data_IF_202997534036
#
_entry.id   IF_202997534036
#
_cell.length_a   1.000
_cell.length_b   1.000
_cell.length_c   1.000
_cell.angle_alpha   90.00
_cell.angle_beta   90.00
_cell.angle_gamma   90.00
#
_symmetry.space_group_name_H-M   'P 1'
#
loop_
_entity.id
_entity.type
_entity.pdbx_description
1 polymer ?
#
# COMPACT_ATOMS: atom_id res chain seq x y z
N UNK A 1 22.30 -3.61 -42.37
CA UNK A 1 21.76 -3.04 -41.16
C UNK A 1 19.79 -3.48 -41.07
N UNK A 2 19.28 -2.82 -41.85
CA UNK A 2 17.97 -2.77 -41.89
C UNK A 2 17.22 -4.19 -42.10
N UNK A 3 18.31 -5.45 -42.60
CA UNK A 3 17.57 -6.68 -42.70
C UNK A 3 17.68 -7.76 -40.91
N UNK A 4 18.72 -7.05 -40.35
CA UNK A 4 19.09 -7.55 -38.88
C UNK A 4 17.83 -7.18 -38.32
N UNK A 5 17.56 -5.75 -38.20
CA UNK A 5 16.11 -5.03 -37.54
C UNK A 5 14.78 -5.73 -37.50
N UNK A 6 14.74 -6.54 -38.81
CA UNK A 6 13.25 -6.88 -39.31
C UNK A 6 13.27 -8.13 -38.69
N UNK A 7 14.57 -9.00 -38.51
CA UNK A 7 13.99 -10.63 -37.99
C UNK A 7 13.90 -9.95 -36.65
N UNK A 8 14.59 -9.15 -35.70
CA UNK A 8 13.98 -8.64 -34.15
C UNK A 8 12.63 -7.95 -34.27
N UNK A 9 12.42 -7.16 -34.77
CA UNK A 9 11.05 -6.61 -34.79
C UNK A 9 9.79 -8.36 -35.16
N UNK A 10 10.17 -9.63 -36.21
CA UNK A 10 9.39 -10.57 -35.79
C UNK A 10 8.75 -11.36 -34.78
N UNK A 11 10.06 -11.65 -33.49
CA UNK A 11 9.90 -12.05 -32.63
C UNK A 11 9.84 -10.64 -31.54
N UNK A 12 10.04 -9.76 -31.22
CA UNK A 12 9.55 -8.48 -30.40
C UNK A 12 7.97 -8.06 -30.72
N UNK A 13 7.53 -7.72 -31.74
CA UNK A 13 6.12 -7.41 -32.18
C UNK A 13 5.34 -8.72 -31.18
N UNK A 14 5.23 -9.94 -31.69
CA UNK A 14 4.55 -10.91 -30.91
C UNK A 14 4.53 -11.39 -29.89
N UNK A 15 5.85 -11.07 -29.23
CA UNK A 15 6.16 -11.33 -27.44
C UNK A 15 5.93 -9.49 -27.27
N UNK A 16 5.95 -8.62 -27.56
CA UNK A 16 5.20 -7.68 -26.80
C UNK A 16 3.21 -7.96 -26.58
N UNK A 17 2.70 -8.17 -28.02
CA UNK A 17 1.75 -8.57 -28.02
C UNK A 17 1.42 -10.10 -26.12
N UNK A 18 1.69 -10.69 -26.37
CA UNK A 18 1.84 -11.70 -25.52
C UNK A 18 1.92 -10.49 -24.29
N UNK A 19 2.95 -10.32 -24.12
CA UNK A 19 3.44 -9.30 -22.61
C UNK A 19 2.30 -8.44 -22.54
N UNK A 20 1.73 -7.83 -23.23
CA UNK A 20 0.33 -6.51 -23.26
C UNK A 20 -0.69 -7.91 -22.38
N UNK A 21 -1.35 -8.34 -23.51
CA UNK A 21 -2.34 -9.71 -23.34
C UNK A 21 -2.55 -9.93 -21.42
N UNK A 22 -0.55 -10.51 -20.89
CA UNK A 22 -0.97 -10.89 -19.81
C UNK A 22 -1.05 -9.52 -18.51
N UNK A 23 -0.28 -8.12 -18.96
CA UNK A 23 -0.70 -7.08 -18.23
C UNK A 23 -1.91 -6.34 -18.04
N UNK A 24 -2.93 -6.70 -19.11
CA UNK A 24 -4.43 -6.38 -19.48
C UNK A 24 -5.20 -7.09 -18.84
N UNK A 25 -4.86 -8.33 -18.20
CA UNK A 25 -5.68 -9.11 -17.27
C UNK A 25 -6.22 -8.17 -15.79
N UNK A 26 -7.06 -8.08 -15.28
CA UNK A 26 -7.57 -7.25 -14.19
C UNK A 26 -6.64 -7.50 -13.09
N UNK A 27 -5.43 -7.22 -12.31
CA UNK A 27 -4.69 -7.45 -11.42
C UNK A 27 -3.37 -7.54 -11.83
N UNK A 28 -2.73 -7.10 -13.04
CA UNK A 28 -1.50 -6.94 -13.56
C UNK A 28 -1.31 -5.96 -12.94
N UNK A 29 -1.47 -5.01 -12.23
CA UNK A 29 -0.98 -3.40 -11.49
C UNK A 29 0.79 -4.21 -11.27
N UNK A 30 1.48 -2.93 -11.01
CA UNK A 30 2.49 -3.16 -9.99
C UNK A 30 2.22 -3.21 -9.11
N UNK A 31 1.28 -3.54 -8.89
CA UNK A 31 0.57 -4.03 -6.93
C UNK A 31 1.75 -4.91 -6.13
N UNK A 32 2.40 -3.78 -5.06
CA UNK A 32 3.74 -4.42 -4.47
C UNK A 32 5.21 -3.96 -4.59
N UNK A 33 5.39 -3.36 -5.86
CA UNK A 33 6.88 -3.06 -6.71
C UNK A 33 7.17 -1.63 -5.94
N UNK A 34 6.03 -0.44 -6.08
CA UNK A 34 6.02 0.86 -5.51
C UNK A 34 6.01 1.33 -4.22
N UNK A 35 6.65 2.04 -3.56
CA UNK A 35 7.13 1.83 -2.18
C UNK A 35 5.63 2.06 -1.36
N UNK A 36 4.43 2.87 -1.68
CA UNK A 36 3.37 2.72 -0.79
C UNK A 36 2.67 1.60 -1.62
N UNK A 37 2.24 0.79 -2.35
CA UNK A 37 2.03 -0.42 -2.25
C UNK A 37 2.68 -1.41 -1.42
N UNK A 38 4.07 -1.63 -1.93
CA UNK A 38 4.75 -2.61 -0.72
C UNK A 38 4.25 -2.51 1.22
N UNK A 39 4.13 -1.23 1.29
CA UNK A 39 3.84 -0.83 2.99
C UNK A 39 2.52 -1.51 3.01
N UNK A 40 1.74 -1.21 2.11
CA UNK A 40 0.14 -1.49 2.50
C UNK A 40 0.13 -3.20 2.19
N UNK A 41 0.79 -3.43 1.26
CA UNK A 41 0.52 -5.40 0.97
C UNK A 41 1.30 -6.01 2.57
N UNK A 42 2.44 -5.33 2.77
CA UNK A 42 3.45 -6.17 3.91
C UNK A 42 2.15 -5.55 5.29
N UNK A 43 1.13 -4.66 5.22
CA UNK A 43 0.89 -4.39 6.67
C UNK A 43 -0.27 -5.48 6.27
N UNK A 44 -1.01 -5.39 5.26
CA UNK A 44 -2.61 -6.25 5.17
C UNK A 44 -2.19 -8.27 5.23
N UNK A 45 -0.43 -8.41 5.17
CA UNK A 45 0.06 -9.84 5.52
C UNK A 45 0.16 -9.83 6.82
N UNK A 46 0.01 -9.14 7.60
CA UNK A 46 0.26 -8.93 8.65
C UNK A 46 -0.80 -9.17 10.11
N UNK A 47 -0.21 -9.67 11.32
CA UNK A 47 -2.05 -9.81 12.51
C UNK A 47 -1.45 -8.24 13.00
N UNK A 48 -3.11 -7.65 13.21
CA UNK A 48 -2.79 -6.27 13.53
C UNK A 48 -3.30 -6.80 14.91
N UNK A 49 -2.83 -5.33 15.71
CA UNK A 49 -2.57 -5.20 16.69
C UNK A 49 -3.12 -3.54 17.03
N UNK A 50 -4.04 -3.43 17.93
CA UNK A 50 -4.19 -2.27 18.28
C UNK A 50 -3.90 -1.25 19.76
N UNK A 51 -3.58 -0.46 20.17
CA UNK A 51 -3.69 0.60 21.36
C UNK A 51 -4.72 0.37 20.96
N UNK A 52 -4.39 0.68 22.82
CA UNK A 52 -6.02 1.08 23.71
C UNK A 52 -6.75 2.66 23.10
N UNK A 53 -5.71 3.59 22.83
CA UNK A 53 -5.79 5.12 22.54
C UNK A 53 -6.62 4.63 20.23
N UNK A 54 -5.93 4.16 20.06
CA UNK A 54 -6.46 3.21 19.00
C UNK A 54 -7.77 2.69 18.77
N UNK A 55 -7.76 1.74 19.46
CA UNK A 55 -9.24 1.09 19.70
C UNK A 55 -10.42 2.22 20.30
N UNK A 56 -10.05 2.92 21.57
CA UNK A 56 -11.26 4.55 21.52
C UNK A 56 -11.75 5.53 20.84
N UNK A 57 -10.24 5.51 19.73
CA UNK A 57 -10.89 6.82 18.64
C UNK A 57 -11.40 6.08 17.54
N UNK A 58 -11.32 4.84 17.00
CA UNK A 58 -12.22 3.73 16.45
C UNK A 58 -13.69 3.61 16.42
N UNK A 59 -13.56 4.20 17.83
CA UNK A 59 -15.02 3.47 18.51
C UNK A 59 -15.41 5.13 18.34
N UNK A 60 -15.02 6.20 18.43
CA UNK A 60 -15.72 7.43 18.54
C UNK A 60 -16.05 7.89 17.17
N UNK A 61 -15.14 7.33 16.26
CA UNK A 61 -14.74 7.71 14.62
C UNK A 61 -15.49 6.57 13.84
N UNK A 62 -16.80 6.57 14.53
CA UNK A 62 -17.19 4.54 13.84
C UNK A 62 -16.56 4.00 12.90
N UNK A 63 -15.62 3.68 12.94
CA UNK A 63 -14.55 2.86 12.06
C UNK A 63 -14.44 1.78 12.59
N UNK A 64 -15.09 0.75 11.56
CA UNK A 64 -14.99 -0.47 12.08
C UNK A 64 -13.65 -1.55 11.60
N UNK A 65 -13.01 -2.70 11.88
CA UNK A 65 -11.88 -3.84 11.23
C UNK A 65 -11.88 -3.84 9.60
N UNK A 66 -13.58 -4.03 9.10
CA UNK A 66 -13.34 -4.19 7.99
C UNK A 66 -13.50 -2.83 6.40
N UNK A 67 -13.43 -1.74 7.29
CA UNK A 67 -13.44 -0.31 6.94
C UNK A 67 -12.00 -0.48 6.91
N UNK A 68 -11.13 -0.15 8.16
CA UNK A 68 -10.06 0.05 8.61
C UNK A 68 -9.10 -1.01 7.09
N UNK A 69 -9.54 -1.57 7.06
CA UNK A 69 -8.67 -2.82 6.46
C UNK A 69 -9.31 -2.86 4.53
N UNK A 70 -10.71 -2.83 4.38
CA UNK A 70 -10.62 -2.72 2.26
C UNK A 70 -10.58 -1.40 2.28
N UNK A 71 -10.63 -0.27 2.96
CA UNK A 71 -10.42 0.87 2.92
C UNK A 71 -9.30 2.04 2.81
N UNK A 72 -9.35 1.84 4.55
CA UNK A 72 -8.25 2.95 5.06
C UNK A 72 -6.81 2.46 4.61
N UNK A 73 -6.29 1.35 5.03
CA UNK A 73 -5.56 0.72 4.47
C UNK A 73 -4.82 0.28 3.49
N UNK A 74 -5.74 -0.17 2.51
CA UNK A 74 -5.75 -0.75 1.33
C UNK A 74 -5.88 0.10 -0.28
N UNK A 75 -6.20 1.51 0.82
CA UNK A 75 -6.13 2.55 -0.66
C UNK A 75 -5.90 3.61 -0.06
N UNK A 76 -4.85 3.46 1.07
CA UNK A 76 -4.34 4.10 2.00
C UNK A 76 -3.12 5.27 1.09
N UNK A 77 -2.89 6.16 1.36
CA UNK A 77 -1.02 6.60 0.92
C UNK A 77 -0.40 6.75 2.53
N UNK A 78 0.87 6.38 2.22
CA UNK A 78 1.79 6.58 3.10
C UNK A 78 2.82 7.62 2.92
N UNK A 79 2.95 8.54 3.78
CA UNK A 79 3.34 9.61 4.12
C UNK A 79 4.25 9.18 4.24
N UNK A 80 5.83 8.97 3.37
CA UNK A 80 7.29 9.00 3.38
C UNK A 80 8.24 9.96 3.93
N UNK A 81 7.58 11.01 4.12
CA UNK A 81 8.48 12.28 4.93
C UNK A 81 8.31 12.27 5.87
N UNK A 82 6.88 12.06 7.15
CA UNK A 82 6.50 11.81 8.26
C UNK A 82 6.61 10.66 8.81
N UNK A 83 7.33 9.42 7.53
CA UNK A 83 7.15 8.12 8.13
C UNK A 83 8.66 8.05 8.96
N UNK A 84 9.08 7.33 9.54
CA UNK A 84 10.36 6.72 10.00
C UNK A 84 10.84 5.06 8.98
N UNK A 85 10.23 5.50 7.97
CA UNK A 85 10.57 3.38 6.90
C UNK A 85 11.91 2.72 7.55
N UNK A 86 12.96 3.42 7.81
CA UNK A 86 14.55 2.86 7.94
C UNK A 86 14.38 2.46 9.70
N UNK A 87 13.35 2.95 10.67
CA UNK A 87 13.78 2.57 12.08
C UNK A 87 13.94 1.00 12.37
N UNK A 88 14.62 0.52 13.28
CA UNK A 88 14.93 -0.64 14.01
C UNK A 88 14.21 -0.93 15.40
N UNK A 89 13.89 -1.86 16.00
CA UNK A 89 13.65 -3.09 15.17
C UNK A 89 12.37 -3.10 14.23
N UNK A 90 10.86 -1.72 14.26
CA UNK A 90 9.97 -1.77 13.70
C UNK A 90 9.65 -0.30 13.08
N UNK A 91 9.73 -0.10 11.83
CA UNK A 91 9.58 0.78 10.75
C UNK A 91 8.53 1.65 11.20
N UNK A 92 7.74 2.73 11.59
CA UNK A 92 7.03 3.82 12.04
C UNK A 92 6.52 4.21 10.60
N UNK A 93 5.20 4.29 10.09
CA UNK A 93 4.69 4.86 9.05
C UNK A 93 3.52 5.21 9.59
N UNK A 94 3.84 7.06 8.92
CA UNK A 94 1.91 7.98 9.01
C UNK A 94 1.28 7.20 7.34
N UNK A 95 -0.10 7.47 7.31
CA UNK A 95 -0.63 6.80 6.33
C UNK A 95 -1.91 8.00 6.08
N UNK A 96 -2.05 8.51 4.96
CA UNK A 96 -3.52 9.09 4.92
C UNK A 96 -4.30 8.37 3.96
N UNK A 97 -5.56 8.83 4.40
CA UNK A 97 -6.90 8.33 3.72
C UNK A 97 -8.25 9.21 3.37
N UNK A 98 -8.62 9.69 2.61
CA UNK A 98 -8.13 9.25 0.94
C UNK A 98 -6.37 10.07 0.58
N UNK A 99 -6.35 9.77 -0.09
CA UNK A 99 -5.10 10.03 -0.92
C UNK A 99 -5.42 11.71 -1.13
N UNK A 100 -6.50 11.72 -1.70
CA UNK A 100 -6.89 13.38 -2.08
C UNK A 100 -7.67 13.59 -1.28
N UNK A 101 -7.72 14.50 -0.31
CA UNK A 101 -7.94 15.49 0.62
C UNK A 101 -8.72 14.67 1.57
N UNK A 102 -7.59 14.30 2.40
CA UNK A 102 -7.32 13.33 3.29
C UNK A 102 -8.37 13.65 4.57
N UNK A 103 -8.90 12.45 5.05
CA UNK A 103 -10.02 12.67 6.29
C UNK A 103 -9.46 12.12 7.47
N UNK A 104 -8.78 10.95 7.35
CA UNK A 104 -7.71 10.29 8.59
C UNK A 104 -6.45 9.92 8.20
N UNK A 105 -5.97 10.51 9.29
CA UNK A 105 -4.50 9.81 9.63
C UNK A 105 -4.29 8.86 10.69
N UNK A 106 -3.26 7.76 9.93
CA UNK A 106 -3.06 6.77 10.85
C UNK A 106 -1.72 6.79 11.20
N UNK A 107 -1.63 6.47 12.60
CA UNK A 107 0.09 5.99 13.14
C UNK A 107 0.32 4.93 13.12
N UNK A 108 1.02 4.03 12.83
CA UNK A 108 1.58 2.40 12.95
C UNK A 108 2.73 2.02 12.77
N UNK A 109 3.04 1.04 13.81
CA UNK A 109 4.38 0.22 13.54
C UNK A 109 4.16 -0.53 13.01
N UNK A 110 5.33 -1.02 11.81
CA UNK A 110 5.09 -2.72 11.45
C UNK A 110 6.35 -3.47 11.71
N UNK A 111 5.97 -4.64 12.31
CA UNK A 111 7.53 -5.17 13.17
C UNK A 111 7.55 -6.60 11.66
N UNK A 112 8.16 -7.57 12.59
CA UNK A 112 7.82 -8.58 11.45
C UNK A 112 7.01 -9.42 11.35
N UNK A 113 6.18 -9.64 12.52
CA UNK A 113 5.10 -10.62 12.68
C UNK A 113 3.52 -9.77 12.09
N UNK A 114 4.23 -8.67 13.55
CA UNK A 114 2.75 -7.92 13.74
C UNK A 114 3.05 -6.41 13.07
N UNK A 115 1.47 -5.84 13.02
CA UNK A 115 1.35 -4.42 13.14
C UNK A 115 0.73 -3.66 14.12
N UNK A 116 1.06 -2.79 14.53
CA UNK A 116 0.57 -2.02 15.66
C UNK A 116 0.04 -0.55 15.49
N UNK A 117 -0.87 -0.67 15.37
CA UNK A 117 -2.06 0.69 15.15
C UNK A 117 -1.73 1.71 16.61
N UNK A 118 -1.38 2.86 16.49
CA UNK A 118 -0.93 3.70 17.25
C UNK A 118 -2.19 4.64 17.72
N UNK A 119 -2.38 5.98 16.70
CA UNK A 119 -2.84 6.26 16.34
C UNK A 119 -3.93 6.42 15.20
N UNK A 120 -5.52 6.73 15.58
CA UNK A 120 -6.47 7.73 14.27
C UNK A 120 -6.85 8.65 14.87
N UNK A 121 -6.59 9.82 13.78
CA UNK A 121 -6.80 11.37 13.75
C UNK A 121 -8.12 11.38 12.52
N UNK A 122 -9.01 12.40 12.84
CA UNK A 122 -10.11 12.96 11.91
C UNK A 122 -9.41 13.75 11.65
N UNK A 123 -8.76 14.52 10.30
CA UNK A 123 -8.05 15.94 10.14
C UNK A 123 -8.84 16.54 9.30
N UNK A 124 -10.29 16.61 9.02
CA UNK A 124 -11.09 17.23 9.07
C UNK A 124 -12.97 16.88 8.94
#
# INVERSE_FOLDING_TARGET
MLRKFKFYLIGLVPGLLIVFFILNQKGASCSGYLPNSRVIAETLSKDFSYSEDFQTEMKTLNIDEKFLKDSIITKGFVDFERSNAQKKPCPDYLLHYPEKNPRFEITFEKCSEKVTFQTVKKVR
#
